data_IF_614784626996
#
_entry.id   IF_614784626996
#
_cell.length_a   1.000
_cell.length_b   1.000
_cell.length_c   1.000
_cell.angle_alpha   90.00
_cell.angle_beta   90.00
_cell.angle_gamma   90.00
#
_symmetry.space_group_name_H-M   'P 1'
#
loop_
_entity.id
_entity.type
_entity.pdbx_description
1 polymer ?
#
# COMPACT_ATOMS: atom_id res chain seq x y z
N UNK A 1 12.82 -9.42 -25.72
CA UNK A 1 12.32 -10.28 -24.71
C UNK A 1 11.61 -9.51 -23.27
N UNK A 2 10.49 -9.40 -23.76
CA UNK A 2 9.45 -8.81 -22.63
C UNK A 2 9.23 -10.27 -21.99
N UNK A 3 9.29 -9.72 -20.66
CA UNK A 3 8.76 -10.55 -19.49
C UNK A 3 7.14 -10.27 -19.59
N UNK A 4 6.46 -11.17 -19.79
CA UNK A 4 5.15 -11.52 -19.52
C UNK A 4 5.30 -11.16 -18.35
N UNK A 5 5.04 -10.40 -17.41
CA UNK A 5 5.07 -10.75 -15.62
C UNK A 5 3.41 -10.98 -15.62
N UNK A 6 3.10 -11.73 -15.02
CA UNK A 6 1.37 -12.12 -15.36
C UNK A 6 0.93 -11.18 -14.21
N UNK A 7 -0.51 -11.26 -14.73
CA UNK A 7 -1.02 -9.79 -13.96
C UNK A 7 -1.38 -10.43 -12.44
N UNK A 8 -1.73 -11.44 -11.77
CA UNK A 8 -1.64 -11.54 -10.75
C UNK A 8 -0.01 -11.11 -10.05
N UNK A 9 0.77 -11.19 -10.42
CA UNK A 9 2.47 -10.80 -9.76
C UNK A 9 2.21 -9.59 -9.85
N UNK A 10 2.05 -8.83 -10.53
CA UNK A 10 2.10 -7.34 -10.73
C UNK A 10 0.94 -6.61 -9.89
N UNK A 11 0.07 -7.38 -9.32
CA UNK A 11 -0.97 -6.56 -7.79
C UNK A 11 -0.41 -7.31 -6.62
N UNK A 12 0.28 -8.59 -7.02
CA UNK A 12 0.64 -9.02 -5.67
C UNK A 12 1.67 -7.92 -5.48
N UNK A 13 3.22 -7.75 -6.46
CA UNK A 13 4.10 -6.92 -6.15
C UNK A 13 2.76 -5.45 -5.36
N UNK A 14 2.40 -4.87 -6.52
CA UNK A 14 1.66 -3.50 -5.62
C UNK A 14 1.39 -4.01 -4.16
N UNK A 15 0.55 -4.64 -3.82
CA UNK A 15 0.16 -5.02 -2.70
C UNK A 15 1.39 -4.89 -1.58
N UNK A 16 2.63 -5.62 -1.77
CA UNK A 16 3.57 -5.40 -1.22
C UNK A 16 4.28 -4.16 -1.14
N UNK A 17 4.34 -3.66 -2.03
CA UNK A 17 4.90 -2.51 -1.81
C UNK A 17 4.15 -1.23 -1.32
N UNK A 18 2.47 -1.20 -1.39
CA UNK A 18 1.73 -0.77 -0.20
C UNK A 18 2.21 -0.95 1.81
N UNK A 19 2.51 -1.76 1.22
CA UNK A 19 2.69 -2.41 2.41
C UNK A 19 4.30 -2.15 3.30
N UNK A 20 5.34 -1.81 2.35
CA UNK A 20 6.42 -1.35 2.93
C UNK A 20 6.03 0.29 2.92
N UNK A 21 5.46 0.46 1.64
CA UNK A 21 5.61 2.15 1.91
C UNK A 21 4.95 2.56 2.90
N UNK A 22 3.85 2.26 3.49
CA UNK A 22 2.97 2.19 4.48
C UNK A 22 3.63 2.33 5.80
N UNK A 23 4.41 1.20 5.93
CA UNK A 23 5.63 0.72 7.53
C UNK A 23 6.40 1.86 8.03
N UNK A 24 7.07 2.78 7.63
CA UNK A 24 7.69 3.67 7.88
C UNK A 24 6.64 5.18 8.47
N UNK A 25 5.37 4.79 7.64
CA UNK A 25 4.57 5.90 8.58
C UNK A 25 3.51 5.50 9.63
N UNK A 26 3.54 4.19 9.60
CA UNK A 26 2.49 3.96 10.60
C UNK A 26 3.65 3.55 12.22
N UNK A 27 4.76 3.30 11.74
CA UNK A 27 5.83 4.21 12.82
C UNK A 27 6.31 5.40 13.06
N UNK A 28 5.64 6.34 12.33
CA UNK A 28 5.68 8.16 12.65
C UNK A 28 7.51 8.63 12.28
N UNK A 29 7.92 7.66 11.36
CA UNK A 29 9.64 7.61 11.13
C UNK A 29 10.00 8.37 9.95
N UNK A 30 9.20 9.34 9.56
CA UNK A 30 8.96 9.79 8.21
C UNK A 30 8.63 11.49 8.50
N UNK A 31 9.50 12.33 8.95
CA UNK A 31 9.16 13.85 8.93
C UNK A 31 8.60 14.48 7.82
N UNK A 32 7.68 15.93 8.31
CA UNK A 32 7.30 16.55 7.52
C UNK A 32 8.04 16.79 5.53
N UNK A 33 7.37 16.23 4.65
CA UNK A 33 8.15 16.71 3.01
C UNK A 33 7.15 16.92 1.98
N UNK A 34 7.56 17.23 0.94
CA UNK A 34 6.96 17.72 -0.04
C UNK A 34 6.25 16.66 -0.89
N UNK A 35 6.66 15.25 -0.72
CA UNK A 35 6.54 14.21 -1.90
C UNK A 35 5.56 12.88 -1.36
N UNK A 36 5.65 12.63 0.09
CA UNK A 36 5.15 11.94 0.62
C UNK A 36 3.70 11.80 1.70
N UNK A 37 2.47 10.94 0.70
CA UNK A 37 1.52 11.30 1.47
C UNK A 37 0.81 12.68 1.78
N UNK A 38 -0.01 12.37 2.81
CA UNK A 38 -1.39 13.55 3.42
C UNK A 38 -0.25 14.76 3.12
N UNK A 39 -0.74 15.88 2.28
CA UNK A 39 0.21 17.10 2.19
C UNK A 39 -0.84 17.89 2.05
N UNK A 40 -1.82 17.88 3.26
CA UNK A 40 -2.70 19.11 2.96
C UNK A 40 -2.04 20.60 4.02
N UNK A 41 -2.58 21.81 4.21
CA UNK A 41 -2.29 22.50 4.97
C UNK A 41 -1.98 22.37 6.18
N UNK A 42 -2.83 22.10 6.57
CA UNK A 42 -3.09 21.69 8.55
C UNK A 42 -1.77 20.48 8.77
N UNK A 43 -1.73 19.59 8.05
CA UNK A 43 -0.56 18.40 8.24
C UNK A 43 0.83 19.24 8.03
N UNK A 44 1.05 20.19 7.26
CA UNK A 44 2.11 20.90 6.98
C UNK A 44 2.54 21.85 7.51
N UNK A 45 1.74 22.54 8.52
CA UNK A 45 1.44 23.69 9.45
C UNK A 45 1.74 23.13 11.11
N UNK A 46 1.53 21.77 11.35
CA UNK A 46 1.74 20.81 12.38
C UNK A 46 2.35 19.96 12.42
N UNK A 47 3.00 19.81 13.33
CA UNK A 47 4.09 17.75 13.05
C UNK A 47 3.18 17.08 14.11
N UNK A 48 2.67 17.16 15.22
CA UNK A 48 1.55 16.58 15.69
C UNK A 48 0.57 15.67 14.38
N UNK A 49 0.14 16.91 13.64
CA UNK A 49 -1.12 16.70 12.89
C UNK A 49 -0.73 15.68 11.49
N UNK A 50 1.16 16.04 11.37
CA UNK A 50 1.69 15.51 10.31
C UNK A 50 1.62 14.09 10.91
N UNK A 51 2.30 13.69 11.78
CA UNK A 51 2.69 11.62 12.38
C UNK A 51 1.07 11.47 12.63
N UNK A 52 -0.08 11.97 12.84
CA UNK A 52 -1.26 11.81 13.16
C UNK A 52 -2.01 11.37 12.09
N UNK A 53 -2.14 11.73 11.07
CA UNK A 53 -2.54 11.87 9.65
C UNK A 53 -1.92 10.81 9.09
N UNK A 54 -0.82 11.23 8.82
CA UNK A 54 0.31 9.60 8.05
C UNK A 54 0.64 8.55 8.62
N UNK A 55 0.22 8.46 10.19
CA UNK A 55 0.30 7.14 10.95
C UNK A 55 -1.09 6.42 10.71
N UNK A 56 -2.15 7.30 10.29
CA UNK A 56 -3.52 6.32 10.08
C UNK A 56 -3.50 6.09 8.64
N UNK A 57 -3.06 6.76 7.88
CA UNK A 57 -2.78 6.74 6.60
C UNK A 57 -2.01 5.93 5.97
N UNK A 58 -0.63 5.52 6.71
CA UNK A 58 -0.26 4.35 6.47
C UNK A 58 -0.45 3.07 6.80
N UNK A 59 -1.11 2.93 7.94
CA UNK A 59 -2.25 1.32 8.40
C UNK A 59 -3.29 1.22 7.38
N UNK A 60 -3.78 2.21 7.03
CA UNK A 60 -4.97 2.20 5.61
C UNK A 60 -4.27 1.62 4.57
N UNK A 61 -3.03 2.13 4.07
CA UNK A 61 -2.48 1.25 3.20
C UNK A 61 -1.80 -0.25 3.21
N UNK A 62 -0.87 -0.23 4.59
CA UNK A 62 -0.80 -1.56 4.66
C UNK A 62 -2.15 -2.71 4.46
N UNK A 63 -3.27 -2.08 4.90
CA UNK A 63 -4.51 -2.90 5.34
C UNK A 63 -4.67 -3.07 3.83
N UNK A 64 -5.00 -2.26 2.88
CA UNK A 64 -5.00 -2.17 1.80
C UNK A 64 -3.99 -3.00 0.98
N UNK A 65 -3.13 -2.95 1.12
CA UNK A 65 -1.64 -3.78 0.35
C UNK A 65 -2.14 -5.22 0.89
N UNK A 66 -2.39 -5.46 1.76
CA UNK A 66 -2.37 -6.87 2.20
C UNK A 66 -3.88 -7.70 1.71
N UNK A 67 -4.89 -6.95 1.64
CA UNK A 67 -5.81 -6.98 0.84
C UNK A 67 -5.82 -7.63 -0.73
N UNK A 68 -4.98 -6.53 -1.39
CA UNK A 68 -4.65 -6.13 -2.72
C UNK A 68 -3.95 -7.89 -3.31
N UNK A 69 -3.16 -8.15 -2.38
CA UNK A 69 -2.64 -9.51 -2.06
C UNK A 69 -3.09 -10.75 -1.98
N UNK A 70 -4.00 -10.95 -1.01
CA UNK A 70 -4.74 -11.66 -0.43
C UNK A 70 -5.61 -12.20 -1.75
N UNK A 71 -6.25 -11.01 -2.60
CA UNK A 71 -7.08 -11.52 -3.71
C UNK A 71 -6.22 -12.05 -4.96
N UNK A 72 -5.36 -10.97 -5.02
CA UNK A 72 -4.19 -11.42 -6.59
C UNK A 72 -3.96 -12.78 -6.91
N UNK A 73 -3.26 -13.40 -5.18
CA UNK A 73 -2.87 -14.31 -4.97
C UNK A 73 -3.70 -15.38 -5.25
N UNK A 74 -4.74 -15.96 -4.66
CA UNK A 74 -5.23 -17.27 -4.58
C UNK A 74 -6.66 -17.02 -6.41
N UNK A 75 -6.94 -15.89 -6.74
CA UNK A 75 -8.07 -15.46 -7.85
C UNK A 75 -7.62 -16.63 -9.00
N UNK A 76 -6.37 -17.48 -9.64
CA UNK A 76 -6.32 -17.71 -10.71
C UNK A 76 -6.86 -19.24 -10.61
N UNK A 77 -6.09 -19.24 -9.07
CA UNK A 77 -6.64 -21.27 -8.82
C UNK A 77 -8.29 -20.73 -8.42
N UNK A 78 -8.96 -20.16 -8.06
CA UNK A 78 -10.61 -20.31 -7.74
C UNK A 78 -11.17 -20.23 -9.46
N UNK A 79 -10.55 -19.37 -9.95
CA UNK A 79 -11.18 -19.37 -11.42
C UNK A 79 -10.97 -20.81 -11.97
N UNK A 80 -9.78 -21.76 -12.32
CA UNK A 80 -9.54 -22.48 -12.51
C UNK A 80 -10.65 -23.63 -11.88
N UNK A 81 -10.56 -23.65 -10.32
CA UNK A 81 -11.05 -24.95 -10.14
C UNK A 81 -12.62 -24.44 -10.77
N UNK A 82 -13.08 -23.55 -10.47
CA UNK A 82 -14.68 -22.58 -10.73
C UNK A 82 -15.32 -23.35 -12.48
N UNK A 83 -13.78 -23.39 -13.28
CA UNK A 83 -14.11 -23.85 -14.62
C UNK A 83 -13.96 -25.51 -15.19
N UNK A 84 -13.62 -26.03 -13.70
CA UNK A 84 -13.25 -27.44 -13.93
C UNK A 84 -15.14 -28.65 -13.74
#
# INVERSE_FOLDING_TARGET
>A
MALLVPGETVFAGIGLLSIVIGLPLARRRVPPNRWYRVRLSATMADEYVWYAANATCGRDLMVLGVVVAAVALPLPQLVTLSAA
#
